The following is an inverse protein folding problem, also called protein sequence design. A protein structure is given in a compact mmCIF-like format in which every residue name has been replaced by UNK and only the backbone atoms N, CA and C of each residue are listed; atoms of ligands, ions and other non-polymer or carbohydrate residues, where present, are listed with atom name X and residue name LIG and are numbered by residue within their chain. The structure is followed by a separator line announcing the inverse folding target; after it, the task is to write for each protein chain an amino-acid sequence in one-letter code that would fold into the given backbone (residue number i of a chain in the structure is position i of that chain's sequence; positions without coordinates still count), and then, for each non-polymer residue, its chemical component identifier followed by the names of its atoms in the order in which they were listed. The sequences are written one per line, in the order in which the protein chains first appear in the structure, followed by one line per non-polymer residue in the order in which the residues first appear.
data_IF_970444207350
#
_entry.id   IF_970444207350
#
_cell.length_a   1.000
_cell.length_b   1.000
_cell.length_c   1.000
_cell.angle_alpha   90.00
_cell.angle_beta   90.00
_cell.angle_gamma   90.00
#
_symmetry.space_group_name_H-M   'P 1'
#
loop_
_entity.id
_entity.type
_entity.pdbx_description
1 polymer ?
#
# COMPACT_ATOMS: atom_id res chain seq x y z
N UNK A 1 -24.71 -7.53 26.24
CA UNK A 1 -23.64 -7.47 25.72
C UNK A 1 -23.74 -8.34 24.55
N UNK A 2 -24.08 -8.12 23.40
CA UNK A 2 -23.52 -8.36 21.58
C UNK A 2 -22.90 -8.90 21.49
N UNK A 3 -23.23 -10.06 21.01
CA UNK A 3 -21.51 -10.79 20.72
C UNK A 3 -21.31 -10.14 19.54
N UNK A 4 -20.04 -9.80 19.14
CA UNK A 4 -19.31 -9.65 18.10
C UNK A 4 -18.83 -10.38 17.16
N UNK A 5 -19.60 -10.78 16.18
CA UNK A 5 -20.17 -11.12 15.08
C UNK A 5 -19.34 -10.65 13.88
N UNK A 6 -18.19 -11.10 13.54
CA UNK A 6 -17.81 -11.22 12.19
C UNK A 6 -17.21 -10.04 11.82
N UNK A 7 -15.68 -10.11 11.56
CA UNK A 7 -15.06 -9.48 10.70
C UNK A 7 -13.51 -8.25 11.32
N UNK A 8 -12.94 -8.21 11.65
CA UNK A 8 -11.90 -7.56 11.95
C UNK A 8 -11.24 -7.53 10.92
N UNK A 9 -10.65 -6.38 10.41
CA UNK A 9 -9.21 -6.08 9.47
C UNK A 9 -8.62 -5.24 9.95
N UNK A 10 -7.11 -5.64 10.11
CA UNK A 10 -6.46 -4.46 10.28
C UNK A 10 -5.92 -4.02 8.65
N UNK A 11 -6.14 -2.51 8.43
CA UNK A 11 -5.47 -2.50 6.89
C UNK A 11 -4.25 -1.85 6.92
N UNK A 12 -3.36 -2.53 6.52
CA UNK A 12 -2.05 -1.73 6.70
C UNK A 12 -1.15 -1.45 4.72
N UNK A 13 -3.01 -0.34 4.16
CA UNK A 13 -3.08 -0.31 2.85
C UNK A 13 -2.34 1.03 2.62
N UNK A 14 -1.56 1.02 1.99
CA UNK A 14 -1.04 1.84 1.12
C UNK A 14 -1.61 2.14 -0.64
N UNK A 15 -2.14 3.24 -1.10
CA UNK A 15 -2.70 2.89 -2.36
C UNK A 15 -1.90 3.71 -3.04
N UNK A 16 -0.80 3.82 -4.12
CA UNK A 16 -0.48 4.61 -5.06
C UNK A 16 -0.81 4.68 -6.34
N UNK A 17 -2.52 5.33 -6.16
CA UNK A 17 -2.57 5.91 -7.67
C UNK A 17 -3.37 7.06 -7.26
N UNK A 18 -3.01 8.10 -7.36
CA UNK A 18 -3.42 9.26 -7.60
C UNK A 18 -2.90 9.69 -9.30
N UNK A 19 -3.05 9.06 -10.16
CA UNK A 19 -3.07 9.82 -10.79
C UNK A 19 -3.99 10.84 -11.14
N UNK A 20 -3.35 12.23 -10.54
CA UNK A 20 -3.67 13.40 -10.92
C UNK A 20 -4.07 13.93 -12.30
N UNK A 21 -5.09 13.74 -12.80
CA UNK A 21 -5.70 13.99 -14.01
C UNK A 21 -6.99 15.07 -13.66
N UNK A 22 -6.46 16.42 -12.79
CA UNK A 22 -7.04 17.98 -13.47
C UNK A 22 -5.98 18.57 -13.63
N UNK A 23 -5.91 18.84 -15.23
CA UNK A 23 -4.98 20.09 -15.26
C UNK A 23 -4.87 21.20 -14.63
N UNK A 24 -3.91 21.81 -14.68
CA UNK A 24 -3.53 23.31 -14.34
C UNK A 24 -4.32 24.65 -13.68
N UNK A 25 -3.99 25.28 -12.70
CA UNK A 25 -4.57 25.98 -12.18
C UNK A 25 -5.42 26.66 -11.66
N UNK A 26 -5.67 26.27 -9.89
CA UNK A 26 -6.47 26.94 -9.16
C UNK A 26 -6.36 25.90 -7.64
N UNK A 27 -5.32 26.22 -7.11
CA UNK A 27 -5.59 26.13 -5.78
C UNK A 27 -6.23 27.00 -5.52
N UNK A 28 -8.08 27.17 -5.72
CA UNK A 28 -8.86 27.82 -5.02
C UNK A 28 -9.72 27.04 -4.20
N UNK A 29 -9.72 27.18 -2.70
CA UNK A 29 -10.82 26.99 -1.75
C UNK A 29 -12.19 26.70 -2.41
N UNK A 30 -12.71 25.21 -2.37
CA UNK A 30 -13.62 24.98 -2.91
C UNK A 30 -14.69 25.12 -1.62
N UNK A 31 -15.79 25.13 -1.79
CA UNK A 31 -16.37 25.64 -0.35
C UNK A 31 -16.83 24.37 0.53
N UNK A 32 -16.51 24.56 1.74
CA UNK A 32 -17.25 23.53 2.63
C UNK A 32 -18.37 23.32 3.10
N UNK A 33 -19.03 22.42 1.76
CA UNK A 33 -20.37 21.58 1.84
C UNK A 33 -19.95 19.67 1.98
N UNK A 34 -20.11 19.26 3.44
CA UNK A 34 -20.69 18.20 3.94
C UNK A 34 -19.92 16.68 3.25
N UNK A 35 -18.55 17.06 3.03
CA UNK A 35 -18.06 15.49 2.75
C UNK A 35 -16.99 15.52 3.73
N UNK A 36 -16.94 14.96 5.01
CA UNK A 36 -15.95 15.15 5.55
C UNK A 36 -14.29 14.14 5.97
N UNK A 37 -13.97 13.44 4.63
CA UNK A 37 -13.51 12.69 4.84
C UNK A 37 -12.11 12.30 3.63
N UNK A 38 -12.14 13.65 2.30
CA UNK A 38 -11.50 13.32 1.24
C UNK A 38 -10.60 14.25 1.07
N UNK A 39 -10.35 15.48 2.06
CA UNK A 39 -9.01 16.34 1.82
C UNK A 39 -7.95 15.91 1.89
N UNK A 40 -7.48 14.77 2.37
CA UNK A 40 -6.23 14.52 2.91
C UNK A 40 -5.56 13.09 2.47
N UNK A 41 -6.63 12.58 1.30
CA UNK A 41 -5.90 11.29 0.39
C UNK A 41 -5.79 11.83 -0.59
N UNK A 42 -4.84 10.59 -1.08
CA UNK A 42 -4.21 10.56 -2.77
C UNK A 42 -4.98 10.29 -3.44
N UNK A 43 -6.27 10.82 -3.78
CA UNK A 43 -7.33 10.73 -4.74
C UNK A 43 -8.31 11.73 -4.64
N UNK A 44 -8.95 11.73 -5.56
CA UNK A 44 -10.42 12.64 -5.88
C UNK A 44 -11.54 11.85 -5.06
N UNK A 45 -11.35 10.58 -4.51
CA UNK A 45 -12.15 10.12 -3.53
C UNK A 45 -11.93 8.78 -2.88
N UNK A 46 -12.92 8.20 -2.44
CA UNK A 46 -12.40 6.99 -2.02
C UNK A 46 -11.43 6.18 -2.07
N UNK A 47 -10.50 5.06 -1.14
CA UNK A 47 -9.21 4.59 -1.37
C UNK A 47 -9.57 3.29 -1.92
N UNK A 48 -9.13 2.02 -2.06
CA UNK A 48 -9.60 0.68 -2.48
C UNK A 48 -9.37 0.40 -0.96
N UNK A 49 -9.22 0.89 0.27
CA UNK A 49 -9.45 0.34 1.33
C UNK A 49 -11.05 0.49 1.82
N UNK A 50 -11.45 1.48 1.42
CA UNK A 50 -12.97 1.96 1.54
C UNK A 50 -13.91 1.18 1.33
N UNK A 51 -13.37 0.74 -0.22
CA UNK A 51 -14.17 -0.45 -1.26
C UNK A 51 -14.15 -1.34 -0.49
N UNK A 52 -13.50 -1.76 0.03
CA UNK A 52 -13.38 -2.86 0.93
C UNK A 52 -13.98 -3.34 2.07
N UNK A 53 -13.74 -2.08 2.58
CA UNK A 53 -14.51 -2.48 4.07
C UNK A 53 -15.89 -1.94 3.88
N UNK A 54 -16.70 -1.32 2.66
CA UNK A 54 -18.12 -1.01 2.61
C UNK A 54 -18.33 -2.58 2.15
N UNK A 55 -17.88 -2.99 1.38
CA UNK A 55 -18.23 -4.54 0.48
C UNK A 55 -17.91 -5.83 1.93
N UNK A 56 -17.48 -5.34 2.65
CA UNK A 56 -17.39 -5.99 3.88
C UNK A 56 -18.21 -5.65 5.20
N UNK A 57 -19.08 -4.83 4.55
CA UNK A 57 -20.04 -4.03 5.34
C UNK A 57 -20.08 -3.19 6.54
N UNK A 58 -18.51 -2.64 6.60
CA UNK A 58 -17.68 -2.31 7.62
C UNK A 58 -17.81 -0.50 7.44
N UNK A 59 -17.90 0.27 8.67
CA UNK A 59 -17.57 1.22 8.42
C UNK A 59 -16.07 1.61 7.70
N UNK A 60 -16.37 3.13 7.76
CA UNK A 60 -14.71 3.61 6.90
C UNK A 60 -13.52 3.02 7.71
N UNK A 61 -12.67 3.02 7.72
CA UNK A 61 -11.65 2.71 8.61
C UNK A 61 -10.38 3.56 8.81
N UNK A 62 -10.71 3.86 10.33
CA UNK A 62 -10.33 5.40 11.15
C UNK A 62 -8.08 4.95 10.60
N UNK A 63 -7.81 6.02 10.15
CA UNK A 63 -5.95 6.34 10.07
C UNK A 63 -5.97 6.12 11.63
N UNK A 64 -5.07 5.43 12.09
CA UNK A 64 -3.75 5.24 13.64
C UNK A 64 -3.44 6.66 13.81
N UNK A 65 -3.54 7.50 13.17
CA UNK A 65 -2.89 8.97 13.64
C UNK A 65 -4.05 9.98 13.58
N UNK A 66 -4.94 9.86 13.74
CA UNK A 66 -6.14 10.58 13.62
C UNK A 66 -6.19 11.14 14.95
N UNK A 67 -6.26 12.08 15.25
CA UNK A 67 -6.56 13.41 16.55
C UNK A 67 -7.98 12.76 16.95
N UNK A 68 -7.89 12.05 18.22
CA UNK A 68 -8.81 11.71 18.95
C UNK A 68 -9.45 10.21 18.72
N UNK A 69 -8.50 9.40 18.27
CA UNK A 69 -8.53 8.12 17.77
C UNK A 69 -8.53 6.82 19.40
N UNK A 70 -9.65 6.64 19.52
CA UNK A 70 -10.56 5.96 21.15
C UNK A 70 -10.69 4.87 20.38
N UNK A 71 -11.43 4.38 19.31
CA UNK A 71 -11.80 2.76 19.17
C UNK A 71 -11.67 2.17 18.09
N UNK A 72 -10.47 0.59 18.10
CA UNK A 72 -10.01 0.23 16.81
C UNK A 72 -10.97 -0.73 16.68
N UNK A 73 -12.30 -0.93 17.01
CA UNK A 73 -13.48 -2.45 17.05
C UNK A 73 -13.59 -2.76 15.60
N UNK A 74 -13.61 -2.02 14.79
CA UNK A 74 -13.62 -2.73 13.54
C UNK A 74 -12.58 -2.29 11.93
N UNK A 75 -11.83 -2.31 12.87
CA UNK A 75 -10.41 -2.18 12.35
C UNK A 75 -9.87 -0.83 12.14
N UNK A 76 -8.04 -0.37 11.86
CA UNK A 76 -7.20 0.02 11.92
C UNK A 76 -6.32 0.54 10.66
N UNK A 77 -6.38 1.91 10.30
CA UNK A 77 -5.41 2.20 9.22
C UNK A 77 -3.89 2.55 9.11
N UNK A 78 -3.29 1.67 9.29
CA UNK A 78 -1.39 2.30 9.59
C UNK A 78 -0.72 3.01 7.98
N UNK A 79 -1.62 3.64 7.26
CA UNK A 79 -1.02 4.23 5.87
C UNK A 79 -0.44 5.82 6.44
N UNK A 80 0.79 6.07 6.41
CA UNK A 80 1.34 6.77 5.73
C UNK A 80 1.84 7.08 4.17
N UNK A 81 1.48 8.28 3.28
CA UNK A 81 1.96 8.44 2.12
C UNK A 81 3.53 8.59 2.12
N UNK A 82 3.86 8.16 0.86
CA UNK A 82 5.46 7.97 0.72
C UNK A 82 6.30 6.89 1.50
N UNK A 83 5.45 5.83 2.25
CA UNK A 83 5.91 4.85 2.99
C UNK A 83 6.35 4.04 2.40
N UNK A 84 7.53 3.61 2.70
CA UNK A 84 8.50 2.72 2.09
C UNK A 84 8.96 1.68 3.00
N UNK A 85 9.62 0.03 2.59
CA UNK A 85 9.57 -1.14 2.86
C UNK A 85 11.26 -0.65 3.99
N UNK A 86 11.78 0.40 3.14
CA UNK A 86 13.71 1.00 3.55
C UNK A 86 13.38 2.36 4.38
N UNK A 87 13.91 2.53 5.43
CA UNK A 87 13.57 3.76 6.38
C UNK A 87 14.09 5.09 5.36
N UNK A 88 15.38 4.92 4.76
CA UNK A 88 15.81 5.98 3.69
C UNK A 88 14.53 5.99 2.95
N UNK A 89 13.23 5.59 2.12
CA UNK A 89 12.62 6.15 1.19
C UNK A 89 11.94 7.35 2.37
N UNK A 90 11.69 8.28 1.92
CA UNK A 90 11.43 9.51 1.90
C UNK A 90 11.40 9.87 2.93
N UNK A 91 12.87 9.52 3.41
CA UNK A 91 12.90 9.53 4.95
C UNK A 91 12.75 11.78 5.69
N UNK A 92 12.36 11.48 6.48
CA UNK A 92 12.00 12.60 7.28
C UNK A 92 10.20 12.96 6.97
N UNK A 93 9.31 12.73 6.21
CA UNK A 93 8.73 13.26 4.89
C UNK A 93 7.53 11.77 5.20
N UNK A 94 8.03 10.69 5.42
CA UNK A 94 6.99 9.55 5.49
C UNK A 94 7.68 8.45 6.54
N UNK A 95 6.33 8.01 7.15
CA UNK A 95 6.86 6.63 8.51
C UNK A 95 6.66 5.33 7.41
N UNK A 96 8.31 4.69 7.76
CA UNK A 96 8.74 3.47 7.43
C UNK A 96 8.18 2.53 7.86
N UNK A 97 8.10 1.43 7.50
CA UNK A 97 7.47 0.00 7.62
C UNK A 97 7.82 -0.55 9.03
N UNK A 98 8.62 0.05 9.32
CA UNK A 98 9.40 -0.68 11.09
C UNK A 98 8.86 0.26 12.21
N UNK A 99 8.52 1.26 11.51
CA UNK A 99 7.62 2.45 12.16
C UNK A 99 6.30 2.31 12.33
N UNK A 100 5.61 1.82 11.54
CA UNK A 100 4.15 1.08 10.54
C UNK A 100 3.98 -0.30 11.95
N UNK A 101 4.77 -1.16 12.05
CA UNK A 101 4.58 -2.13 12.60
C UNK A 101 4.70 -1.50 14.05
N UNK A 102 5.68 -0.47 14.59
CA UNK A 102 5.60 0.00 16.03
C UNK A 102 4.01 0.50 16.42
N UNK A 103 3.70 0.88 15.41
CA UNK A 103 1.98 1.61 15.67
C UNK A 103 0.85 0.31 15.90
N UNK A 104 1.45 -0.61 14.76
CA UNK A 104 0.30 -1.94 15.30
C UNK A 104 1.02 -2.97 16.73
N UNK A 105 1.59 -2.97 17.15
CA UNK A 105 2.22 -3.08 18.31
C UNK A 105 1.54 -2.39 19.67
N UNK A 106 1.27 -1.18 19.41
CA UNK A 106 0.39 -0.20 20.34
C UNK A 106 -0.90 -0.55 20.36
N UNK A 107 -1.33 -1.06 18.92
CA UNK A 107 -2.67 -1.39 18.76
C UNK A 107 -3.24 -2.82 19.50
N UNK A 108 -2.21 -3.80 19.26
CA UNK A 108 -2.10 -4.90 19.76
C UNK A 108 -2.25 -4.69 21.33
N UNK A 109 -1.58 -3.62 21.95
CA UNK A 109 -1.08 -3.80 23.48
C UNK A 109 -3.03 -3.40 23.85
N UNK A 110 -3.37 -2.12 23.35
CA UNK A 110 -4.55 -1.86 23.01
C UNK A 110 -5.29 -3.13 23.65
N UNK A 111 -5.70 -4.01 22.69
CA UNK A 111 -6.69 -4.83 22.41
C UNK A 111 -6.35 -5.81 23.38
N UNK A 112 -5.17 -6.02 24.36
CA UNK A 112 -5.06 -7.18 25.36
C UNK A 112 -5.54 -6.11 26.31
N UNK A 113 -5.33 -5.15 26.57
CA UNK A 113 -6.02 -4.06 27.78
C UNK A 113 -7.22 -4.17 27.64
N UNK A 114 -7.80 -4.30 26.38
CA UNK A 114 -9.41 -3.54 26.45
C UNK A 114 -10.34 -5.39 26.92
N UNK A 115 -9.83 -6.59 26.03
CA UNK A 115 -10.37 -7.73 25.69
C UNK A 115 -9.99 -8.36 26.58
N UNK A 116 -8.42 -8.92 27.59
CA UNK A 116 -7.89 -9.31 27.85
C UNK A 116 -7.07 -10.70 26.48
N UNK A 117 -6.12 -11.02 27.44
CA UNK A 117 -5.22 -11.93 26.66
C UNK A 117 -5.69 -12.95 25.29
N UNK A 118 -6.75 -13.84 25.77
CA UNK A 118 -7.15 -14.43 24.95
C UNK A 118 -8.05 -14.25 23.91
N UNK A 119 -8.97 -13.38 24.15
CA UNK A 119 -9.78 -12.75 23.35
C UNK A 119 -9.42 -11.80 22.70
N UNK A 120 -8.31 -10.90 22.71
CA UNK A 120 -7.37 -10.19 21.77
C UNK A 120 -6.53 -11.31 20.72
N UNK A 121 -5.83 -12.04 21.47
CA UNK A 121 -5.20 -13.38 20.96
C UNK A 121 -6.20 -14.23 19.58
N UNK A 122 -7.61 -13.92 19.67
CA UNK A 122 -8.62 -14.67 19.00
C UNK A 122 -8.78 -13.78 18.02
N UNK A 123 -8.98 -12.37 18.61
CA UNK A 123 -9.55 -11.26 17.51
C UNK A 123 -8.40 -10.81 16.44
N UNK A 124 -6.87 -10.58 16.72
CA UNK A 124 -5.94 -10.50 16.41
C UNK A 124 -5.81 -11.87 15.24
N UNK A 125 -5.99 -13.06 15.17
CA UNK A 125 -6.14 -14.25 14.44
C UNK A 125 -7.10 -14.05 13.72
N UNK A 126 -8.35 -13.60 13.84
CA UNK A 126 -9.53 -13.59 13.12
C UNK A 126 -9.35 -12.30 12.10
N UNK A 127 -8.68 -11.23 12.08
CA UNK A 127 -8.01 -9.99 11.09
C UNK A 127 -7.46 -10.58 10.08
N UNK A 128 -7.70 -9.50 9.06
CA UNK A 128 -7.25 -9.89 8.07
C UNK A 128 -6.63 -8.64 7.65
N UNK A 129 -5.03 -8.38 6.75
CA UNK A 129 -3.67 -7.88 7.10
C UNK A 129 -3.54 -7.03 5.36
N UNK A 130 -3.93 -6.60 5.13
CA UNK A 130 -3.86 -5.85 3.71
C UNK A 130 -2.55 -4.88 3.68
N UNK A 131 -2.09 -5.31 2.73
CA UNK A 131 -0.12 -5.08 2.40
C UNK A 131 -0.51 -4.44 0.99
N UNK A 132 0.21 -3.27 1.13
CA UNK A 132 0.91 -2.74 -0.55
C UNK A 132 1.88 -1.63 -0.09
N UNK A 133 3.34 -2.18 -0.68
CA UNK A 133 4.67 -1.27 0.04
C UNK A 133 5.63 -2.06 -1.00
N UNK A 134 6.80 -1.33 -0.71
CA UNK A 134 7.67 -1.54 -2.32
C UNK A 134 7.63 -0.15 -3.72
N UNK A 135 6.52 0.20 -3.63
CA UNK A 135 6.39 0.98 -5.02
C UNK A 135 7.20 2.28 -4.36
N UNK A 136 7.18 3.22 -3.47
CA UNK A 136 7.93 3.82 -2.99
C UNK A 136 9.46 3.54 -3.08
N UNK A 137 9.85 2.59 -2.60
CA UNK A 137 11.38 2.02 -2.74
C UNK A 137 12.06 2.17 -3.69
N UNK A 138 11.17 1.96 -4.80
CA UNK A 138 11.76 2.03 -6.25
C UNK A 138 11.19 3.99 -7.21
N UNK A 139 10.51 4.10 -6.30
CA UNK A 139 10.24 5.51 -7.28
C UNK A 139 11.07 6.77 -5.81
N UNK A 140 11.26 6.56 -4.85
CA UNK A 140 12.01 7.56 -4.38
C UNK A 140 13.58 8.37 -4.29
N UNK A 141 14.12 7.17 -5.42
CA UNK A 141 15.44 7.57 -5.67
C UNK A 141 15.46 8.73 -6.79
N UNK A 142 14.39 8.11 -7.69
CA UNK A 142 14.39 8.84 -8.90
C UNK A 142 13.84 10.57 -8.41
N UNK A 143 13.15 9.85 -7.70
CA UNK A 143 11.81 11.63 -7.41
C UNK A 143 13.28 12.69 -6.48
N UNK A 144 14.27 12.10 -5.89
CA UNK A 144 14.92 12.59 -4.41
C UNK A 144 16.22 12.50 -5.73
N UNK A 145 16.55 12.46 -6.88
CA UNK A 145 18.18 12.45 -7.32
C UNK A 145 19.27 11.63 -6.28
N UNK A 146 18.48 10.66 -5.33
CA UNK A 146 19.29 9.81 -4.46
C UNK A 146 19.98 9.11 -5.05
N UNK A 147 21.74 8.46 -4.98
CA UNK A 147 22.44 7.95 -5.83
C UNK A 147 22.36 6.53 -5.31
N UNK A 148 21.84 6.29 -4.14
CA UNK A 148 21.45 4.69 -3.76
C UNK A 148 21.06 3.35 -4.80
N UNK A 149 20.56 3.90 -5.65
CA UNK A 149 20.90 2.72 -7.31
C UNK A 149 22.25 2.46 -8.14
N UNK A 150 23.49 3.51 -7.68
CA UNK A 150 24.60 3.07 -8.16
C UNK A 150 25.62 2.57 -6.87
N UNK A 151 24.57 2.17 -5.73
CA UNK A 151 25.75 1.29 -4.39
C UNK A 151 24.94 0.02 -4.60
N UNK A 152 24.16 -0.36 -5.16
CA UNK A 152 23.71 -1.93 -5.24
C UNK A 152 23.24 -1.90 -6.54
N UNK A 153 22.92 -3.15 -7.09
CA UNK A 153 22.32 -4.04 -8.15
C UNK A 153 20.78 -4.05 -7.70
N UNK A 154 20.05 -4.09 -8.88
CA UNK A 154 19.09 -4.41 -8.36
C UNK A 154 18.51 -5.73 -7.33
N UNK A 155 18.80 -7.07 -7.92
CA UNK A 155 18.69 -8.03 -7.04
C UNK A 155 19.18 -7.78 -5.46
N UNK A 156 20.40 -7.36 -5.22
CA UNK A 156 20.52 -6.84 -3.99
C UNK A 156 19.52 -5.65 -2.98
N UNK A 157 18.93 -4.56 -3.97
CA UNK A 157 18.19 -3.59 -3.92
C UNK A 157 16.83 -3.85 -3.08
N UNK A 158 16.32 -4.81 -4.55
CA UNK A 158 15.25 -5.73 -4.05
C UNK A 158 14.96 -6.39 -2.86
N UNK A 159 16.50 -7.34 -2.53
CA UNK A 159 16.66 -8.13 -1.85
C UNK A 159 16.66 -7.23 -0.27
N UNK A 160 16.65 -5.93 -0.10
CA UNK A 160 16.23 -5.25 1.39
C UNK A 160 14.68 -5.05 1.20
N UNK A 161 14.79 -4.74 0.22
CA UNK A 161 12.89 -4.22 0.60
C UNK A 161 12.30 -5.43 0.69
N UNK A 162 12.28 -6.91 0.25
CA UNK A 162 11.87 -7.89 0.43
C UNK A 162 12.17 -8.47 1.69
N UNK A 163 13.42 -8.36 2.00
CA UNK A 163 13.76 -8.50 3.09
C UNK A 163 12.93 -7.80 4.86
N UNK A 164 12.81 -6.76 4.59
CA UNK A 164 11.98 -5.75 5.75
C UNK A 164 10.64 -6.01 5.60
N UNK A 165 9.74 -6.53 4.43
CA UNK A 165 8.74 -6.91 4.44
C UNK A 165 8.16 -8.47 5.07
N UNK A 166 9.36 -9.26 4.81
CA UNK A 166 9.47 -10.76 5.20
C UNK A 166 9.56 -10.38 6.63
N UNK A 167 10.36 -9.41 7.65
CA UNK A 167 10.64 -9.16 8.64
C UNK A 167 9.50 -9.15 9.18
N UNK A 168 8.59 -7.68 8.52
CA UNK A 168 7.20 -7.34 9.53
C UNK A 168 5.97 -8.28 9.33
N UNK A 169 5.85 -9.43 8.23
CA UNK A 169 4.99 -10.10 7.66
C UNK A 169 5.29 -10.96 9.15
N UNK A 170 6.43 -11.61 9.34
CA UNK A 170 6.66 -12.47 10.55
C UNK A 170 6.50 -12.11 11.79
N UNK A 171 6.93 -10.85 12.08
CA UNK A 171 6.17 -10.27 13.37
C UNK A 171 4.93 -10.42 13.54
N UNK A 172 4.33 -9.91 12.66
CA UNK A 172 2.79 -9.98 12.76
C UNK A 172 2.42 -11.63 13.13
N UNK A 173 2.77 -12.23 12.08
CA UNK A 173 2.20 -13.77 12.56
C UNK A 173 2.67 -14.31 13.78
N UNK A 174 4.27 -14.12 13.81
CA UNK A 174 4.69 -14.36 15.95
C UNK A 174 3.22 -13.71 16.66
N UNK A 175 2.64 -12.69 16.64
CA UNK A 175 1.88 -12.03 17.15
C UNK A 175 0.52 -12.04 16.80
N UNK A 176 0.36 -13.83 16.08
CA UNK A 176 -1.32 -14.21 16.29
C UNK A 176 -1.83 -13.82 15.00
N UNK A 177 -1.18 -12.68 13.68
CA UNK A 177 -1.87 -12.37 12.42
C UNK A 177 -1.54 -13.84 11.58
N UNK A 178 -3.08 -14.35 10.92
CA UNK A 178 -2.96 -15.42 10.09
C UNK A 178 -3.24 -14.96 8.48
N UNK A 179 -4.04 -14.22 8.43
CA UNK A 179 -4.73 -13.84 6.96
C UNK A 179 -4.37 -12.51 6.43
N UNK A 180 -3.39 -12.67 4.67
CA UNK A 180 -2.79 -11.50 4.58
C UNK A 180 -2.82 -11.41 3.48
N UNK A 181 -3.15 -10.13 2.82
CA UNK A 181 -3.39 -9.59 0.91
C UNK A 181 -2.55 -8.99 0.83
N UNK A 182 -1.91 -8.59 -0.37
CA UNK A 182 -0.96 -8.40 -0.73
C UNK A 182 -1.53 -7.65 -2.17
N UNK A 183 -1.05 -6.59 -2.32
CA UNK A 183 -0.71 -6.03 -4.04
C UNK A 183 0.44 -5.74 -3.95
N UNK A 184 0.59 -6.73 -5.74
CA UNK A 184 1.82 -6.45 -6.14
C UNK A 184 1.65 -4.95 -6.88
N UNK A 185 3.08 -4.46 -7.30
CA UNK A 185 3.58 -3.77 -8.23
C UNK A 185 3.33 -3.18 -9.53
N UNK A 186 2.60 -2.07 -9.91
CA UNK A 186 2.03 -2.08 -11.08
C UNK A 186 3.78 -1.34 -12.05
N UNK A 187 3.47 -1.40 -13.09
CA UNK A 187 4.86 -1.06 -13.99
C UNK A 187 5.27 0.11 -13.68
N UNK A 188 6.20 0.76 -12.87
CA UNK A 188 6.64 1.86 -12.34
C UNK A 188 6.75 2.79 -13.23
N UNK A 189 7.69 2.54 -13.88
CA UNK A 189 7.95 3.44 -15.04
C UNK A 189 7.16 3.59 -16.02
N UNK A 190 6.16 3.05 -15.97
CA UNK A 190 4.89 3.80 -16.62
C UNK A 190 3.96 4.71 -16.36
N UNK A 191 4.10 5.21 -14.93
CA UNK A 191 3.41 6.00 -14.55
C UNK A 191 3.84 7.07 -14.90
N UNK A 192 2.91 8.40 -14.77
CA UNK A 192 2.75 9.62 -15.66
C UNK A 192 3.94 10.38 -14.89
N UNK A 193 4.40 10.23 -13.07
CA UNK A 193 4.90 11.23 -12.70
C UNK A 193 6.65 10.65 -13.03
N UNK A 194 6.67 9.71 -13.56
CA UNK A 194 8.33 8.93 -13.83
C UNK A 194 8.30 9.35 -14.75
N UNK A 195 7.29 9.57 -16.25
CA UNK A 195 8.38 9.71 -17.15
C UNK A 195 8.32 11.35 -17.26
N UNK A 196 7.65 12.16 -16.31
CA UNK A 196 8.14 13.59 -16.44
C UNK A 196 9.38 13.83 -15.96
N UNK A 197 10.08 13.20 -14.75
CA UNK A 197 11.33 13.09 -14.58
C UNK A 197 12.36 12.90 -15.24
N UNK A 198 12.37 11.94 -16.46
CA UNK A 198 13.04 11.91 -17.48
C UNK A 198 12.72 12.40 -18.80
N UNK A 199 12.26 13.39 -18.39
CA UNK A 199 11.82 14.71 -20.06
C UNK A 199 12.65 15.12 -21.19
N UNK A 200 13.94 14.40 -20.87
CA UNK A 200 15.03 14.11 -21.96
C UNK A 200 14.96 13.05 -23.28
N UNK A 201 14.13 11.99 -22.53
CA UNK A 201 14.08 10.92 -23.24
C UNK A 201 12.70 10.70 -24.11
N UNK A 202 11.96 11.56 -24.70
CA UNK A 202 10.74 12.09 -25.19
C UNK A 202 9.62 11.04 -24.80
N UNK A 203 9.32 11.49 -23.70
CA UNK A 203 8.20 10.71 -23.06
C UNK A 203 8.54 8.87 -22.48
N UNK A 204 9.56 8.89 -22.61
CA UNK A 204 9.87 6.92 -22.92
C UNK A 204 9.61 6.27 -21.36
N UNK A 205 9.42 4.66 -21.06
CA UNK A 205 9.67 4.57 -20.03
C UNK A 205 10.70 4.14 -19.43
N UNK A 206 10.72 4.21 -18.35
CA UNK A 206 11.92 4.70 -17.34
C UNK A 206 11.61 3.06 -17.12
N UNK A 207 12.64 2.75 -17.33
CA UNK A 207 12.82 0.96 -17.91
C UNK A 207 13.68 0.24 -16.32
N UNK A 208 14.63 1.25 -16.07
CA UNK A 208 14.97 0.96 -14.30
C UNK A 208 13.90 0.51 -13.50
N UNK A 209 13.46 1.60 -13.05
CA UNK A 209 11.64 1.44 -12.21
C UNK A 209 11.35 -0.06 -12.91
N UNK A 210 10.52 0.14 -13.76
CA UNK A 210 9.53 -1.52 -14.29
C UNK A 210 11.06 -2.43 -14.23
N UNK A 211 11.78 -2.95 -14.22
CA UNK A 211 12.76 -3.80 -14.00
C UNK A 211 12.52 -3.88 -12.43
N UNK A 212 12.84 -3.00 -11.79
CA UNK A 212 12.84 -3.14 -9.92
C UNK A 212 11.76 -3.56 -9.69
N UNK A 213 10.34 -3.38 -10.20
CA UNK A 213 9.01 -3.44 -10.28
C UNK A 213 8.90 -5.04 -10.29
N UNK A 214 9.50 -5.42 -11.59
CA UNK A 214 8.75 -6.94 -11.85
C UNK A 214 10.16 -8.24 -11.06
N UNK A 215 11.25 -7.50 -10.69
CA UNK A 215 11.89 -8.23 -9.76
C UNK A 215 11.56 -8.42 -8.17
N UNK A 216 10.36 -7.26 -7.87
CA UNK A 216 10.05 -6.89 -6.45
C UNK A 216 8.21 -8.04 -6.77
N UNK A 217 7.48 -8.15 -7.78
CA UNK A 217 6.82 -8.76 -8.17
C UNK A 217 7.30 -10.28 -7.89
N UNK A 218 8.32 -11.01 -8.55
CA UNK A 218 8.39 -12.15 -8.40
C UNK A 218 8.98 -12.34 -7.39
N UNK A 219 9.84 -11.44 -6.68
CA UNK A 219 10.60 -11.76 -4.78
C UNK A 219 9.38 -12.27 -4.05
N UNK A 220 8.56 -11.28 -4.00
CA UNK A 220 6.87 -11.00 -3.11
C UNK A 220 6.57 -12.34 -3.62
N UNK A 221 5.85 -13.00 -4.74
CA UNK A 221 5.14 -14.26 -4.88
C UNK A 221 5.86 -15.25 -4.41
N UNK A 222 7.64 -15.04 -4.62
CA UNK A 222 8.05 -16.28 -4.05
C UNK A 222 8.34 -16.65 -1.98
N UNK A 223 8.30 -15.68 -1.81
CA UNK A 223 8.40 -15.01 -0.38
C UNK A 223 7.06 -15.46 0.58
N UNK A 224 5.68 -14.89 -0.45
CA UNK A 224 4.71 -15.81 -0.21
C UNK A 224 4.39 -17.02 0.01
N UNK A 225 4.66 -18.01 -1.43
CA UNK A 225 4.33 -19.05 -1.24
C UNK A 225 5.34 -20.14 -0.10
N UNK A 226 6.55 -19.59 -0.02
CA UNK A 226 7.80 -20.19 0.95
C UNK A 226 7.23 -19.98 2.65
N UNK A 227 6.48 -18.71 2.68
CA UNK A 227 5.84 -18.39 3.99
C UNK A 227 4.82 -19.25 4.23
N UNK A 228 3.97 -19.63 3.31
CA UNK A 228 2.71 -20.48 3.37
C UNK A 228 3.04 -22.01 3.89
N UNK A 229 3.80 -22.36 3.04
CA UNK A 229 4.35 -23.26 3.21
C UNK A 229 5.04 -24.13 4.91
N UNK A 230 5.98 -22.83 5.03
CA UNK A 230 6.27 -23.02 6.40
C UNK A 230 5.78 -22.97 7.84
N UNK A 231 4.34 -22.17 7.47
CA UNK A 231 4.31 -20.91 8.69
C UNK A 231 2.46 -21.59 8.45
N UNK A 232 2.31 -22.75 9.65
CA UNK A 232 1.03 -23.20 9.86
C UNK A 232 0.02 -22.35 10.19
N UNK A 233 -1.23 -22.13 9.27
CA UNK A 233 -2.13 -21.64 9.50
C UNK A 233 -2.10 -20.25 8.73
N UNK A 234 -0.89 -19.92 8.01
CA UNK A 234 -0.44 -18.95 7.23
C UNK A 234 -1.60 -18.92 5.96
N UNK A 235 -2.15 -17.72 6.20
CA UNK A 235 -3.26 -17.69 3.98
C UNK A 235 -2.58 -16.05 3.70
N UNK A 236 -2.47 -16.13 2.75
CA UNK A 236 -2.52 -14.83 2.17
C UNK A 236 -3.15 -14.84 0.67
N UNK A 237 -3.10 -13.95 -0.22
CA UNK A 237 -3.82 -13.56 -1.15
C UNK A 237 -3.06 -12.56 -1.68
N UNK A 238 -2.72 -12.80 -3.12
CA UNK A 238 -1.92 -11.68 -3.92
C UNK A 238 -3.09 -11.52 -4.91
N UNK A 239 -3.23 -9.88 -5.20
CA UNK A 239 -3.68 -8.82 -6.22
C UNK A 239 -2.88 -8.78 -7.39
N UNK A 240 -3.12 -9.44 -8.39
CA UNK A 240 -2.54 -8.96 -9.39
C UNK A 240 -3.03 -7.45 -9.74
N UNK A 241 -2.12 -6.52 -9.20
CA UNK A 241 -2.89 -5.05 -9.89
C UNK A 241 -1.69 -4.88 -10.97
N UNK A 242 -0.62 -5.41 -10.99
CA UNK A 242 0.05 -5.02 -12.68
C UNK A 242 -0.60 -5.57 -13.49
N UNK A 243 -1.08 -6.65 -13.54
CA UNK A 243 -2.14 -7.09 -14.92
C UNK A 243 -3.47 -6.33 -14.77
N UNK A 244 -4.08 -6.28 -13.51
CA UNK A 244 -5.29 -5.37 -13.51
C UNK A 244 -5.15 -4.24 -14.15
N UNK A 245 -4.31 -3.37 -14.02
CA UNK A 245 -3.94 -2.29 -14.30
C UNK A 245 -3.30 -2.02 -15.91
N UNK A 246 -2.78 -3.07 -16.80
CA UNK A 246 -2.28 -3.00 -18.29
C UNK A 246 -3.80 -2.85 -18.80
N UNK A 247 -4.65 -4.19 -18.03
CA UNK A 247 -5.80 -4.44 -18.76
C UNK A 247 -6.82 -3.34 -19.02
N UNK A 248 -6.84 -2.37 -18.13
CA UNK A 248 -7.48 -1.19 -17.74
C UNK A 248 -7.13 0.35 -18.78
N UNK A 249 -5.75 -0.08 -18.87
CA UNK A 249 -5.01 0.77 -19.92
C UNK A 249 -5.12 0.53 -21.51
N UNK A 250 -5.19 -0.89 -21.79
CA UNK A 250 -5.44 -1.49 -22.80
C UNK A 250 -6.80 -1.14 -23.20
N UNK A 251 -7.80 -1.60 -22.55
CA UNK A 251 -9.12 -1.93 -22.81
C UNK A 251 -9.98 -0.42 -21.89
N UNK A 252 -10.06 0.88 -22.22
CA UNK A 252 -10.57 2.04 -21.05
C UNK A 252 -12.16 1.59 -21.01
N UNK A 253 -12.93 1.29 -22.19
CA UNK A 253 -14.07 1.65 -22.38
C UNK A 253 -14.58 0.10 -21.68
N UNK A 254 -14.23 -0.88 -21.73
CA UNK A 254 -14.68 -1.60 -20.75
C UNK A 254 -14.79 -1.37 -19.26
N UNK A 255 -13.97 -0.37 -18.88
CA UNK A 255 -14.28 -0.05 -17.38
C UNK A 255 -14.83 1.36 -17.10
N UNK A 256 -15.55 1.48 -18.17
CA UNK A 256 -15.73 3.29 -18.09
C UNK A 256 -15.10 4.69 -18.02
N UNK A 257 -13.68 3.89 -18.49
CA UNK A 257 -12.48 5.38 -18.61
C UNK A 257 -12.44 5.84 -20.11
N UNK A 258 -12.41 6.98 -20.12
CA UNK A 258 -12.17 7.49 -21.46
C UNK A 258 -10.94 7.83 -21.79
N UNK A 259 -10.11 8.24 -20.78
CA UNK A 259 -8.66 8.72 -20.82
C UNK A 259 -7.89 8.25 -20.57
N UNK A 260 -6.82 7.74 -21.10
CA UNK A 260 -5.56 6.58 -20.74
C UNK A 260 -4.32 7.22 -21.12
N UNK A 261 -4.44 8.58 -21.60
CA UNK A 261 -3.70 9.50 -22.60
C UNK A 261 -1.86 9.74 -22.01
N UNK A 262 -2.41 9.51 -20.25
CA UNK A 262 -1.65 9.82 -19.70
C UNK A 262 -0.52 8.97 -19.69
N UNK A 263 -0.84 7.44 -19.59
CA UNK A 263 -0.16 6.02 -19.25
C UNK A 263 0.01 5.24 -20.68
N UNK A 264 -0.82 5.80 -22.02
CA UNK A 264 -0.41 4.84 -23.09
C UNK A 264 1.69 4.92 -23.13
N UNK A 265 2.30 3.84 -23.44
CA UNK A 265 3.73 4.06 -24.66
C UNK A 265 2.94 5.11 -25.83
N UNK A 266 3.92 5.83 -25.77
CA UNK A 266 4.13 6.73 -27.24
C UNK A 266 4.89 5.60 -27.86
N UNK A 267 3.64 5.31 -28.81
CA UNK A 267 4.13 3.80 -29.73
C UNK A 267 5.00 5.14 -31.08
N UNK A 268 5.67 5.03 -31.42
CA UNK A 268 6.40 5.83 -32.38
C UNK A 268 5.68 5.71 -34.13
#
# INVERSE_FOLDING_TARGET
MGRLSSFFFFFFVFFINATCCRGKSHQQQLPKKHVPFFHLRFSDGRLLSDFIAKRAKLPLIPPFLQPGFRQCYHGVNFASSGAGALAETFQGFAIDLKTLLCNYCKVQSWFRYKLGNDEAKATISRAVYLFSIGSNDYMSPFLTNSPILNNYNDSTYVGMVIGNLSTVINEIYRRRGRKFTFINLPELGCLPGMRIIKSGNNGSFLEEARRLATLHNKALSKLLFELEKRLKGFKYSLFDFNSSLRQRMQHPFKYGTYNTNTCKPVVP
#
